data_IF_732136816174
#
_entry.id   IF_732136816174
#
_cell.length_a   1.000
_cell.length_b   1.000
_cell.length_c   1.000
_cell.angle_alpha   90.00
_cell.angle_beta   90.00
_cell.angle_gamma   90.00
#
_symmetry.space_group_name_H-M   'P 1'
#
loop_
_entity.id
_entity.type
_entity.pdbx_description
1 polymer ?
#
# COMPACT_ATOMS: atom_id res chain seq x y z
N UNK A 1 8.13 38.36 -16.62
CA UNK A 1 6.72 37.51 -16.60
C UNK A 1 6.45 36.69 -15.38
N UNK A 2 5.73 37.59 -13.91
CA UNK A 2 5.25 37.01 -12.41
C UNK A 2 4.04 36.99 -12.96
N UNK A 3 3.56 35.20 -12.92
CA UNK A 3 2.73 34.68 -13.11
C UNK A 3 1.76 35.13 -11.77
N UNK A 4 0.57 35.78 -11.96
CA UNK A 4 -0.49 35.48 -10.97
C UNK A 4 -0.91 34.63 -9.89
N UNK A 5 -0.15 34.58 -8.69
CA UNK A 5 -0.70 33.70 -7.97
C UNK A 5 -2.18 34.07 -7.60
N UNK A 6 -3.19 33.63 -8.00
CA UNK A 6 -4.26 33.88 -7.71
C UNK A 6 -4.68 33.62 -6.00
N UNK A 7 -4.43 34.26 -5.24
CA UNK A 7 -4.60 33.85 -3.87
C UNK A 7 -6.20 33.44 -3.24
N UNK A 8 -6.46 31.95 -3.07
CA UNK A 8 -7.68 31.43 -3.01
C UNK A 8 -8.59 32.61 -2.02
N UNK A 9 -9.65 32.84 -1.80
CA UNK A 9 -10.73 33.72 -1.09
C UNK A 9 -9.98 33.17 0.78
N UNK A 10 -10.31 33.95 0.94
CA UNK A 10 -9.71 33.51 2.97
C UNK A 10 -11.03 32.32 3.60
N UNK A 11 -12.11 32.18 2.74
CA UNK A 11 -12.83 31.28 3.02
C UNK A 11 -12.94 29.88 2.60
N UNK A 12 -12.01 29.83 1.22
CA UNK A 12 -11.74 28.52 0.74
C UNK A 12 -10.02 27.92 1.48
N UNK A 13 -9.81 28.64 2.17
CA UNK A 13 -8.59 27.92 2.61
C UNK A 13 -9.13 27.64 4.43
N UNK A 14 -10.31 27.66 5.04
CA UNK A 14 -10.96 27.36 6.09
C UNK A 14 -11.53 26.51 5.74
N UNK A 15 -12.40 25.69 5.13
CA UNK A 15 -13.24 25.33 4.19
C UNK A 15 -11.95 23.91 4.40
N UNK A 16 -10.82 24.28 3.32
CA UNK A 16 -9.80 22.89 2.96
C UNK A 16 -8.93 22.57 4.46
N UNK A 17 -9.19 23.17 5.43
CA UNK A 17 -8.23 23.12 6.54
C UNK A 17 -9.34 21.74 7.16
N UNK A 18 -10.25 22.13 7.08
CA UNK A 18 -11.42 21.00 7.59
C UNK A 18 -11.91 19.29 7.03
N UNK A 19 -11.31 19.55 5.72
CA UNK A 19 -11.50 18.54 4.98
C UNK A 19 -10.95 17.06 4.91
N UNK A 20 -9.68 16.80 5.78
CA UNK A 20 -8.58 15.78 5.80
C UNK A 20 -9.38 15.22 7.17
N UNK A 21 -10.33 15.66 8.39
CA UNK A 21 -10.61 15.59 9.72
C UNK A 21 -12.16 14.77 9.12
N UNK A 22 -12.45 15.48 8.38
CA UNK A 22 -14.19 14.37 7.65
C UNK A 22 -14.09 13.72 6.99
N UNK A 23 -12.62 13.15 6.41
CA UNK A 23 -12.39 12.39 5.15
C UNK A 23 -11.97 11.02 6.27
N UNK A 24 -11.41 11.70 7.49
CA UNK A 24 -10.77 10.26 8.39
C UNK A 24 -12.14 9.80 8.79
N UNK A 25 -13.15 10.18 9.06
CA UNK A 25 -14.56 9.57 9.67
C UNK A 25 -15.15 8.81 8.40
N UNK A 26 -14.95 9.24 7.21
CA UNK A 26 -15.48 8.98 5.74
C UNK A 26 -14.80 7.40 5.68
N UNK A 27 -13.78 7.80 6.00
CA UNK A 27 -12.60 5.93 5.57
C UNK A 27 -13.05 5.46 6.56
N UNK A 28 -13.45 5.66 7.85
CA UNK A 28 -13.68 4.89 9.34
C UNK A 28 -15.15 4.25 8.74
N UNK A 29 -15.81 5.01 8.42
CA UNK A 29 -17.57 4.40 8.33
C UNK A 29 -17.21 3.88 7.10
N UNK A 30 -16.82 3.99 5.81
CA UNK A 30 -16.22 2.80 5.02
C UNK A 30 -15.49 1.98 5.16
N UNK A 31 -14.62 1.48 5.92
CA UNK A 31 -13.92 0.34 6.39
C UNK A 31 -14.77 -0.05 7.14
N UNK A 32 -16.02 0.00 8.21
CA UNK A 32 -16.69 -0.84 8.69
C UNK A 32 -17.79 -1.45 7.75
N UNK A 33 -18.26 -0.86 6.34
CA UNK A 33 -18.99 -0.85 5.50
C UNK A 33 -18.26 -2.41 4.62
N UNK A 34 -16.99 -1.65 3.98
CA UNK A 34 -16.24 -3.19 3.98
C UNK A 34 -16.24 -4.63 4.67
N UNK A 35 -16.34 -4.33 5.66
CA UNK A 35 -16.39 -5.39 6.82
C UNK A 35 -17.73 -6.04 6.97
N UNK A 36 -18.59 -5.17 6.62
CA UNK A 36 -20.41 -5.73 6.49
C UNK A 36 -20.49 -6.64 4.96
N UNK A 37 -19.94 -5.65 4.36
CA UNK A 37 -19.87 -6.53 2.74
C UNK A 37 -19.55 -7.66 2.69
N UNK A 38 -18.18 -8.17 3.56
CA UNK A 38 -17.71 -9.40 3.73
C UNK A 38 -19.02 -10.88 4.04
N UNK A 39 -19.80 -10.26 5.05
CA UNK A 39 -20.75 -11.36 5.48
C UNK A 39 -22.09 -11.01 4.81
N UNK A 40 -22.23 -9.89 4.42
CA UNK A 40 -23.61 -9.85 3.26
C UNK A 40 -23.78 -9.36 2.19
N UNK A 41 -23.92 -9.74 0.98
CA UNK A 41 -24.05 -10.02 -0.48
C UNK A 41 -25.27 -8.84 -0.47
N UNK A 42 -25.26 -7.91 -0.98
CA UNK A 42 -26.06 -7.40 -0.91
C UNK A 42 -26.16 -5.91 -2.41
N UNK A 43 -26.96 -5.72 -3.15
CA UNK A 43 -26.65 -5.07 -4.56
C UNK A 43 -26.49 -3.58 -3.63
N UNK A 44 -27.17 -3.32 -2.91
CA UNK A 44 -26.94 -1.77 -2.23
C UNK A 44 -25.14 -1.39 -1.79
N UNK A 45 -24.34 -2.77 -1.99
CA UNK A 45 -23.07 -1.97 -1.39
C UNK A 45 -21.64 -1.74 -2.81
N UNK A 46 -22.64 -1.83 -3.89
CA UNK A 46 -21.95 -1.02 -5.18
C UNK A 46 -22.18 0.46 -5.47
N UNK A 47 -23.35 0.40 -4.87
CA UNK A 47 -23.78 2.14 -4.73
C UNK A 47 -22.80 3.03 -3.94
N UNK A 48 -22.97 2.23 -2.98
CA UNK A 48 -21.84 2.98 -1.47
C UNK A 48 -20.58 2.61 -1.73
N UNK A 49 -19.75 1.69 -2.51
CA UNK A 49 -18.20 2.14 -2.72
C UNK A 49 -18.49 3.28 -3.90
N UNK A 50 -19.27 3.03 -4.63
CA UNK A 50 -19.59 4.44 -5.96
C UNK A 50 -19.54 5.39 -5.28
N UNK A 51 -20.31 6.32 -4.71
CA UNK A 51 -20.39 7.15 -3.70
C UNK A 51 -18.81 7.48 -3.05
N UNK A 52 -18.36 6.19 -2.51
CA UNK A 52 -17.38 6.88 -1.18
C UNK A 52 -15.84 7.11 -2.33
N UNK A 53 -15.80 6.12 -3.34
CA UNK A 53 -14.82 6.60 -4.42
C UNK A 53 -14.98 7.87 -4.88
N UNK A 54 -15.84 8.49 -5.19
CA UNK A 54 -16.46 9.65 -5.94
C UNK A 54 -15.92 10.54 -4.71
N UNK A 55 -16.46 10.46 -3.59
CA UNK A 55 -15.99 11.65 -2.72
C UNK A 55 -14.19 11.89 -2.57
N UNK A 56 -13.58 10.61 -2.77
CA UNK A 56 -12.15 10.71 -2.11
C UNK A 56 -11.59 10.95 -3.00
N UNK A 57 -11.77 10.54 -5.01
CA UNK A 57 -11.51 11.60 -6.22
C UNK A 57 -11.96 13.05 -6.04
N UNK A 58 -12.81 13.35 -6.00
CA UNK A 58 -13.69 14.66 -5.22
C UNK A 58 -12.11 15.77 -3.78
N UNK A 59 -11.84 14.99 -2.83
CA UNK A 59 -11.12 15.57 -1.86
C UNK A 59 -9.32 15.45 -2.58
N UNK A 60 -9.38 13.97 -3.29
CA UNK A 60 -7.74 14.35 -4.10
C UNK A 60 -7.12 15.31 -5.03
N UNK A 61 -8.68 15.81 -5.75
CA UNK A 61 -8.02 16.65 -6.60
C UNK A 61 -7.99 18.13 -6.25
N UNK A 62 -8.92 18.34 -4.76
CA UNK A 62 -9.12 19.59 -4.06
C UNK A 62 -7.62 19.65 -3.58
N UNK A 63 -7.18 18.19 -2.93
CA UNK A 63 -6.11 18.22 -2.16
C UNK A 63 -4.50 18.72 -3.00
N UNK A 64 -4.56 18.28 -4.14
CA UNK A 64 -4.11 18.28 -5.63
C UNK A 64 -4.31 19.94 -5.96
N UNK A 65 -5.18 20.47 -6.26
CA UNK A 65 -5.38 21.21 -6.88
C UNK A 65 -4.42 23.15 -5.69
N UNK A 66 -4.87 22.61 -4.58
CA UNK A 66 -4.85 23.63 -3.48
C UNK A 66 -2.85 23.70 -3.06
N UNK A 67 -2.34 22.45 -2.86
CA UNK A 67 -0.85 21.99 -2.48
C UNK A 67 0.14 22.23 -4.10
N UNK A 68 -0.31 22.13 -4.89
CA UNK A 68 -0.23 22.02 -6.43
C UNK A 68 1.10 20.83 -5.97
N UNK A 69 2.42 20.99 -6.63
CA UNK A 69 3.77 20.33 -6.90
C UNK A 69 4.38 20.09 -5.18
N UNK A 70 4.22 20.87 -4.32
CA UNK A 70 4.69 20.83 -2.93
C UNK A 70 3.88 19.61 -2.55
N UNK A 71 2.68 19.20 -3.12
CA UNK A 71 2.00 17.58 -2.64
C UNK A 71 2.60 16.30 -2.54
N UNK A 72 3.91 16.33 -3.69
CA UNK A 72 4.15 15.21 -3.53
C UNK A 72 6.02 14.90 -3.40
N UNK A 73 6.51 16.71 -3.15
CA UNK A 73 7.84 16.90 -2.66
C UNK A 73 8.23 17.26 -1.00
N UNK A 74 6.58 17.38 -0.49
CA UNK A 74 6.84 17.43 1.27
C UNK A 74 7.25 16.37 1.27
N UNK A 75 8.86 16.36 2.13
CA UNK A 75 9.77 15.26 2.85
C UNK A 75 9.18 14.58 3.98
N UNK A 76 7.94 14.69 5.03
CA UNK A 76 7.70 13.90 6.15
C UNK A 76 6.07 13.34 5.32
N UNK A 77 5.38 13.56 4.71
CA UNK A 77 4.28 13.07 4.15
C UNK A 77 4.22 12.55 2.41
N UNK A 78 5.13 12.99 1.52
CA UNK A 78 4.82 13.21 0.75
C UNK A 78 4.64 11.65 0.10
N UNK A 79 5.34 10.50 0.55
CA UNK A 79 5.10 9.06 0.65
C UNK A 79 4.19 8.64 0.52
N UNK A 80 3.24 9.07 1.90
CA UNK A 80 1.98 8.85 2.08
C UNK A 80 0.86 9.58 1.41
N UNK A 81 1.20 10.51 1.02
CA UNK A 81 -0.04 11.17 -0.13
C UNK A 81 0.34 10.50 -1.76
N UNK A 82 1.51 10.02 -1.84
CA UNK A 82 1.61 8.92 -2.86
C UNK A 82 0.60 8.06 -3.16
N UNK A 83 1.04 7.34 -2.16
CA UNK A 83 0.34 6.10 -1.51
C UNK A 83 -1.24 6.34 -1.44
N UNK A 84 -1.69 7.54 -1.17
CA UNK A 84 -3.14 7.79 -1.37
C UNK A 84 -3.49 8.25 -2.58
N UNK A 85 -2.64 8.75 -3.36
CA UNK A 85 -3.08 9.18 -4.96
C UNK A 85 -3.20 7.46 -5.66
N UNK A 86 -2.41 6.91 -5.46
CA UNK A 86 -2.01 5.43 -6.27
C UNK A 86 -3.47 4.55 -5.91
N UNK A 87 -4.02 4.51 -4.54
CA UNK A 87 -5.29 3.78 -3.83
C UNK A 87 -6.22 4.92 -4.40
N UNK A 88 -6.81 6.11 -4.45
CA UNK A 88 -7.63 6.49 -5.19
C UNK A 88 -7.46 6.78 -6.93
N UNK A 89 -6.57 6.47 -7.64
CA UNK A 89 -6.44 6.04 -9.16
C UNK A 89 -6.55 4.79 -9.39
N UNK A 90 -6.02 3.50 -8.59
CA UNK A 90 -6.13 2.13 -8.40
C UNK A 90 -7.82 1.75 -8.20
N UNK A 91 -8.73 2.67 -7.21
CA UNK A 91 -10.15 2.81 -7.47
C UNK A 91 -10.93 3.11 -8.40
N UNK A 92 -10.13 3.91 -9.09
CA UNK A 92 -10.94 4.57 -10.42
C UNK A 92 -10.91 3.91 -11.32
N UNK A 93 -9.38 2.96 -11.25
CA UNK A 93 -9.44 2.01 -12.65
C UNK A 93 -10.32 0.85 -12.51
N UNK A 94 -10.06 0.34 -11.45
CA UNK A 94 -11.19 -0.96 -10.50
C UNK A 94 -12.70 -0.73 -11.09
N UNK A 95 -13.16 0.49 -10.64
CA UNK A 95 -14.40 0.23 -10.70
C UNK A 95 -14.86 0.81 -11.95
N UNK A 96 -14.16 2.11 -12.76
CA UNK A 96 -14.88 2.86 -13.23
C UNK A 96 -14.44 2.32 -15.21
N UNK A 97 -12.89 2.08 -15.02
CA UNK A 97 -12.33 1.65 -16.07
C UNK A 97 -12.84 0.32 -16.67
N UNK A 98 -13.28 -0.68 -15.45
CA UNK A 98 -13.59 -2.42 -16.06
C UNK A 98 -14.78 -1.93 -16.21
N UNK A 99 -15.56 -1.61 -15.91
CA UNK A 99 -17.45 -1.19 -15.88
C UNK A 99 -17.45 -0.53 -17.21
N UNK A 100 -16.88 0.43 -17.44
CA UNK A 100 -16.98 0.94 -18.92
C UNK A 100 -16.58 0.04 -19.87
N UNK A 101 -14.98 -0.28 -19.73
CA UNK A 101 -14.71 -1.41 -21.07
C UNK A 101 -15.48 -2.75 -20.80
N UNK A 102 -15.82 -3.51 -19.71
CA UNK A 102 -17.18 -4.80 -20.23
C UNK A 102 -18.28 -4.24 -20.58
N UNK A 103 -18.63 -3.16 -20.34
CA UNK A 103 -19.76 -2.83 -21.11
C UNK A 103 -19.59 -2.34 -22.65
N UNK A 104 -18.55 -2.03 -22.95
CA UNK A 104 -18.27 -1.50 -24.68
C UNK A 104 -17.88 -3.23 -25.35
N UNK A 105 -17.01 -3.77 -24.22
CA UNK A 105 -16.63 -4.71 -24.66
C UNK A 105 -17.73 -5.98 -25.53
N UNK A 106 -18.68 -6.36 -24.62
CA UNK A 106 -19.87 -6.66 -24.80
C UNK A 106 -20.12 -7.32 -26.30
N UNK A 107 -19.42 -6.33 -27.29
CA UNK A 107 -19.84 -6.66 -28.35
C UNK A 107 -19.01 -7.19 -29.06
N UNK A 108 -17.84 -7.97 -28.19
CA UNK A 108 -16.42 -8.15 -29.50
C UNK A 108 -16.33 -9.65 -28.49
N UNK A 109 -16.83 -10.54 -29.90
CA UNK A 109 -16.19 -11.79 -29.33
C UNK A 109 -14.83 -12.40 -29.93
N UNK A 110 -13.20 -11.95 -29.59
CA UNK A 110 -12.51 -11.87 -30.21
C UNK A 110 -11.45 -11.43 -28.99
N UNK A 111 -10.81 -12.13 -28.78
CA UNK A 111 -8.78 -11.88 -28.25
C UNK A 111 -8.71 -12.95 -27.16
N UNK A 112 -7.70 -13.63 -26.77
CA UNK A 112 -6.90 -14.20 -25.67
C UNK A 112 -6.43 -12.84 -25.03
N UNK A 113 -6.45 -12.34 -25.21
CA UNK A 113 -6.05 -10.78 -24.29
C UNK A 113 -7.02 -10.69 -23.21
N UNK A 114 -7.89 -11.02 -23.41
CA UNK A 114 -9.17 -10.54 -22.78
C UNK A 114 -8.81 -11.42 -21.42
N UNK A 115 -8.40 -12.53 -21.44
CA UNK A 115 -8.20 -13.36 -19.86
C UNK A 115 -6.99 -12.96 -19.22
N UNK A 116 -5.58 -12.04 -19.79
CA UNK A 116 -5.04 -12.06 -18.72
C UNK A 116 -5.71 -10.62 -17.99
N UNK A 117 -6.62 -9.88 -18.91
CA UNK A 117 -7.00 -8.30 -18.59
C UNK A 117 -7.80 -8.48 -17.42
N UNK A 118 -8.65 -10.28 -17.45
CA UNK A 118 -9.64 -10.34 -16.54
C UNK A 118 -8.57 -10.62 -15.13
N UNK A 119 -7.40 -11.46 -15.08
CA UNK A 119 -6.76 -11.98 -14.37
C UNK A 119 -6.38 -10.24 -13.71
N UNK A 120 -5.91 -9.55 -14.50
CA UNK A 120 -5.36 -8.25 -13.93
C UNK A 120 -6.55 -7.13 -13.32
N UNK A 121 -7.90 -7.83 -13.54
CA UNK A 121 -8.93 -6.97 -13.02
C UNK A 121 -8.84 -7.85 -11.79
N UNK A 122 -9.05 -9.14 -11.38
CA UNK A 122 -8.99 -9.50 -9.95
C UNK A 122 -7.89 -8.96 -9.09
N UNK A 123 -7.12 -8.54 -9.59
CA UNK A 123 -5.85 -8.71 -8.72
C UNK A 123 -5.88 -7.06 -8.19
N UNK A 124 -6.43 -5.99 -9.33
CA UNK A 124 -6.70 -4.50 -8.98
C UNK A 124 -8.03 -4.98 -8.25
N UNK A 125 -8.85 -5.74 -7.97
CA UNK A 125 -9.80 -5.75 -6.77
C UNK A 125 -9.52 -5.90 -5.38
N UNK A 126 -8.12 -6.49 -5.35
CA UNK A 126 -7.46 -6.90 -4.06
C UNK A 126 -6.63 -5.44 -3.76
N UNK A 127 -6.08 -4.71 -4.24
CA UNK A 127 -5.89 -3.68 -4.11
C UNK A 127 -6.68 -2.44 -3.14
N UNK A 128 -8.25 -2.70 -3.64
CA UNK A 128 -9.04 -2.09 -2.76
C UNK A 128 -8.67 -2.04 -1.25
N UNK A 129 -8.07 -3.63 -1.06
CA UNK A 129 -8.16 -3.69 0.49
C UNK A 129 -6.64 -2.86 1.27
N UNK A 130 -5.94 -2.11 0.02
CA UNK A 130 -5.08 -1.45 0.75
C UNK A 130 -5.72 0.52 1.20
N UNK A 131 -6.83 -0.09 0.49
CA UNK A 131 -7.50 1.66 1.57
C UNK A 131 -7.70 1.35 2.86
N UNK A 132 -7.47 0.17 3.30
CA UNK A 132 -7.40 0.08 4.95
C UNK A 132 -6.25 0.68 5.15
N UNK A 133 -4.70 0.86 4.64
CA UNK A 133 -4.06 1.48 5.50
C UNK A 133 -4.38 2.97 5.33
N UNK A 134 -5.66 3.54 4.73
CA UNK A 134 -5.61 5.06 5.09
C UNK A 134 -6.38 5.02 6.58
N UNK A 135 -6.70 4.07 6.98
CA UNK A 135 -7.62 3.81 8.03
C UNK A 135 -6.69 4.25 9.53
N UNK A 136 -5.27 3.05 9.76
CA UNK A 136 -4.18 3.17 10.04
C UNK A 136 -3.57 4.23 9.99
N UNK A 137 -3.48 5.21 8.79
CA UNK A 137 -2.87 6.93 9.00
C UNK A 137 -3.72 7.82 9.63
N UNK A 138 -5.20 7.62 9.60
CA UNK A 138 -6.56 8.10 10.30
C UNK A 138 -6.25 8.26 11.92
N UNK A 139 -6.20 7.05 12.37
CA UNK A 139 -6.05 6.76 13.62
C UNK A 139 -4.65 6.66 14.17
N UNK A 140 -4.26 8.16 14.83
CA UNK A 140 -2.82 8.50 15.25
C UNK A 140 -2.40 6.88 16.09
N UNK A 141 -2.94 6.66 17.48
CA UNK A 141 -2.63 5.28 17.84
C UNK A 141 -2.39 4.19 17.16
N UNK A 142 -2.66 4.23 16.24
CA UNK A 142 -2.62 2.58 15.19
C UNK A 142 -1.32 3.52 14.14
N UNK A 143 -1.35 4.23 13.83
CA UNK A 143 -0.27 4.84 12.91
C UNK A 143 1.07 4.90 13.73
N UNK A 144 1.29 5.10 15.46
CA UNK A 144 2.18 5.23 16.14
C UNK A 144 2.48 3.65 16.18
N UNK A 145 1.86 3.03 16.53
CA UNK A 145 2.18 1.21 16.26
C UNK A 145 2.31 0.47 15.36
N UNK A 146 2.10 0.96 14.04
CA UNK A 146 2.38 0.60 13.08
C UNK A 146 4.09 0.71 12.55
N UNK A 147 4.68 1.97 12.43
CA UNK A 147 5.85 2.60 12.84
C UNK A 147 6.74 1.86 13.38
N UNK A 148 5.82 1.77 15.09
CA UNK A 148 6.87 0.74 15.95
C UNK A 148 7.30 -0.35 15.68
N UNK A 149 6.01 -1.07 15.08
CA UNK A 149 6.22 -2.26 14.28
C UNK A 149 7.77 -2.42 13.01
N UNK A 150 7.60 -1.60 12.21
CA UNK A 150 8.06 -1.08 11.25
C UNK A 150 9.82 -0.83 11.79
N UNK A 151 9.66 -0.33 12.35
CA UNK A 151 11.34 0.10 13.46
C UNK A 151 11.67 -1.73 14.08
N UNK A 152 10.74 -2.08 14.53
CA UNK A 152 11.32 -3.13 15.42
C UNK A 152 11.60 -4.00 13.57
N UNK A 153 11.10 -4.17 12.96
CA UNK A 153 11.32 -5.14 11.81
C UNK A 153 12.42 -5.43 11.18
N UNK A 154 12.87 -3.70 11.36
CA UNK A 154 14.37 -3.51 10.78
C UNK A 154 15.21 -3.76 11.73
N UNK A 155 15.12 -4.02 13.45
CA UNK A 155 16.46 -4.39 14.24
C UNK A 155 15.87 -5.91 13.89
N UNK A 156 15.22 -6.62 13.95
CA UNK A 156 14.79 -8.18 13.63
C UNK A 156 16.06 -8.37 12.24
N UNK A 157 15.62 -7.42 11.06
CA UNK A 157 16.29 -7.94 10.42
C UNK A 157 18.05 -7.95 10.65
N UNK A 158 18.58 -6.92 11.15
CA UNK A 158 19.93 -7.32 11.35
C UNK A 158 20.63 -8.33 12.19
N UNK A 159 18.91 -8.59 13.13
CA UNK A 159 19.46 -10.23 14.30
C UNK A 159 19.50 -11.35 12.96
N UNK A 160 18.86 -11.18 12.19
CA UNK A 160 18.36 -12.43 10.95
C UNK A 160 19.77 -12.46 10.35
N UNK A 161 20.51 -11.45 9.88
CA UNK A 161 21.82 -11.08 9.46
C UNK A 161 22.66 -12.17 10.13
N UNK A 162 22.73 -11.57 11.27
CA UNK A 162 24.05 -11.84 12.24
C UNK A 162 24.07 -13.48 12.30
N UNK A 163 22.77 -14.19 12.80
CA UNK A 163 22.34 -15.18 12.83
C UNK A 163 22.63 -16.76 11.97
N UNK A 164 22.33 -15.76 10.36
CA UNK A 164 22.72 -16.85 9.12
C UNK A 164 23.98 -16.36 9.23
N UNK A 165 25.31 -15.26 9.31
CA UNK A 165 26.59 -15.51 9.60
C UNK A 165 27.45 -16.43 10.70
N UNK A 166 26.56 -16.94 11.53
CA UNK A 166 27.29 -17.59 13.10
C UNK A 166 26.59 -18.89 12.34
N UNK A 167 25.58 -19.37 12.20
CA UNK A 167 25.12 -20.46 11.45
C UNK A 167 26.32 -21.01 10.32
N UNK A 168 26.42 -19.74 9.26
CA UNK A 168 27.77 -20.16 8.04
C UNK A 168 28.96 -20.49 8.58
N UNK A 169 29.29 -20.07 9.37
CA UNK A 169 30.51 -20.20 10.28
C UNK A 169 30.91 -21.28 11.28
N UNK A 170 29.77 -21.77 11.57
CA UNK A 170 29.28 -23.35 12.12
C UNK A 170 29.82 -24.20 10.74
N UNK A 171 28.78 -24.07 9.88
CA UNK A 171 28.92 -24.82 9.07
C UNK A 171 30.28 -25.57 7.91
N UNK A 172 31.08 -23.75 7.82
CA UNK A 172 32.46 -24.01 7.78
C UNK A 172 33.19 -25.02 8.86
N UNK A 173 33.27 -24.71 10.06
CA UNK A 173 34.06 -25.40 10.74
C UNK A 173 33.70 -26.78 11.10
N UNK A 174 32.48 -27.20 10.71
CA UNK A 174 31.87 -28.64 11.17
C UNK A 174 32.49 -29.57 9.49
N UNK A 175 32.39 -28.50 8.71
CA UNK A 175 32.73 -29.29 7.18
C UNK A 175 34.40 -29.19 7.15
N UNK A 176 34.91 -28.73 7.80
CA UNK A 176 36.60 -28.62 7.59
C UNK A 176 37.44 -29.76 8.82
N UNK A 177 36.31 -29.61 10.50
CA UNK A 177 36.93 -30.16 11.13
C UNK A 177 36.42 -31.99 10.64
N UNK A 178 34.79 -31.94 10.49
CA UNK A 178 34.23 -33.55 10.36
C UNK A 178 34.65 -33.79 8.92
N UNK A 179 33.95 -32.92 7.79
CA UNK A 179 33.72 -33.37 6.54
C UNK A 179 34.97 -33.46 5.46
N UNK A 180 36.27 -32.70 6.24
CA UNK A 180 37.15 -32.70 5.36
C UNK A 180 38.40 -33.70 6.33
N UNK A 181 37.80 -33.92 7.44
CA UNK A 181 38.62 -35.18 8.18
C UNK A 181 40.65 -33.67 8.83
N UNK A 182 40.07 -33.07 8.62
CA UNK A 182 41.54 -32.27 9.56
C UNK A 182 41.86 -32.81 10.86
N UNK A 183 41.47 -33.13 11.54
CA UNK A 183 41.12 -34.19 12.76
C UNK A 183 41.72 -35.65 12.66
N UNK A 184 41.44 -36.05 11.92
CA UNK A 184 41.71 -37.88 11.76
C UNK A 184 43.12 -37.65 10.85
N UNK A 185 43.04 -36.89 10.02
CA UNK A 185 44.66 -36.71 9.54
C UNK A 185 45.59 -36.31 10.61
N UNK A 186 45.58 -35.27 11.39
CA UNK A 186 46.46 -35.16 12.53
C UNK A 186 46.49 -36.61 13.14
N UNK A 187 45.89 -36.97 13.42
CA UNK A 187 45.82 -38.58 14.12
C UNK A 187 46.55 -39.74 13.54
N UNK A 188 46.93 -39.80 12.32
CA UNK A 188 47.47 -40.83 11.37
C UNK A 188 48.70 -40.13 11.38
N UNK A 189 49.24 -38.79 11.29
CA UNK A 189 50.77 -38.37 11.97
C UNK A 189 51.37 -38.16 12.78
N UNK A 190 50.74 -38.90 13.79
CA UNK A 190 51.84 -39.32 15.01
C UNK A 190 52.78 -40.58 14.33
N UNK A 191 53.78 -40.31 14.71
CA UNK A 191 54.71 -41.61 14.42
C UNK A 191 54.82 -42.46 16.00
N UNK A 192 55.39 -43.46 15.56
CA UNK A 192 55.26 -44.16 16.72
C UNK A 192 56.42 -44.30 17.81
#
# INVERSE_FOLDING_TARGET
MQSHKRAAPVSFKGIVRGIPSFASVVILLNAVIMGLETDIQSPIWEWTEQMMLSFFVLEAVLRVRHRGWEFFTSSEDGGWNILDMTIVAAGVIDDWVLKAWSFITQSSHRGGGLSKLMTLARLLRLMRILRLVRVVRAIRPLYMLAIGVVRAMQSMFWVLVLTFVALYALAILTTRAIGRGELLNSMHDIPE
#
